data_IF_850247647814
#
_entry.id   IF_850247647814
#
_cell.length_a   1.000
_cell.length_b   1.000
_cell.length_c   1.000
_cell.angle_alpha   90.00
_cell.angle_beta   90.00
_cell.angle_gamma   90.00
#
_symmetry.space_group_name_H-M   'P 1'
#
loop_
_entity.id
_entity.type
_entity.pdbx_description
1 polymer ?
#
# COMPACT_ATOMS: atom_id res chain seq x y z
N UNK A 1 -13.22 6.63 17.66
CA UNK A 1 -13.56 5.71 19.01
C UNK A 1 -12.69 4.50 18.20
N UNK A 2 -11.13 3.96 18.89
CA UNK A 2 -10.48 3.00 18.41
C UNK A 2 -10.81 2.23 19.35
N UNK A 3 -11.38 1.23 19.07
CA UNK A 3 -12.20 -0.15 19.76
C UNK A 3 -10.93 -0.50 20.32
N UNK A 4 -10.70 -1.09 22.10
CA UNK A 4 -9.39 -1.56 21.90
C UNK A 4 -9.13 -2.83 21.79
N UNK A 5 -7.98 -3.44 21.17
CA UNK A 5 -8.26 -4.50 20.34
C UNK A 5 -8.07 -4.50 18.94
N UNK A 6 -8.99 -3.06 18.31
CA UNK A 6 -8.62 -3.38 17.01
C UNK A 6 -7.40 -3.05 16.40
N UNK A 7 -6.22 -2.57 16.85
CA UNK A 7 -4.99 -2.70 16.22
C UNK A 7 -4.43 -3.83 16.42
N UNK A 8 -4.84 -4.74 17.24
CA UNK A 8 -4.19 -5.93 17.07
C UNK A 8 -4.70 -7.06 16.12
N UNK A 9 -5.85 -6.95 16.05
CA UNK A 9 -6.78 -8.03 15.06
C UNK A 9 -6.09 -7.27 13.78
N UNK A 10 -5.79 -5.88 12.98
CA UNK A 10 -5.70 -5.99 12.39
C UNK A 10 -4.09 -5.97 12.07
N UNK A 11 -3.17 -5.65 12.65
CA UNK A 11 -1.96 -6.14 12.85
C UNK A 11 -1.86 -7.62 12.14
N UNK A 12 -2.51 -8.32 12.68
CA UNK A 12 -2.42 -10.29 12.46
C UNK A 12 -3.38 -10.44 11.04
N UNK A 13 -3.98 -9.65 10.40
CA UNK A 13 -4.71 -9.77 9.21
C UNK A 13 -3.87 -8.97 8.36
N UNK A 14 -3.49 -7.72 8.45
CA UNK A 14 -2.66 -7.35 7.54
C UNK A 14 -1.13 -8.12 7.29
N UNK A 15 -0.28 -8.52 8.23
CA UNK A 15 0.47 -9.58 8.29
C UNK A 15 0.46 -10.96 7.11
N UNK A 16 -0.82 -11.12 7.55
CA UNK A 16 -1.11 -12.57 6.57
C UNK A 16 -1.02 -12.21 5.70
N UNK A 17 -1.74 -11.33 5.19
CA UNK A 17 -2.55 -10.90 3.77
C UNK A 17 -1.05 -10.12 2.92
N UNK A 18 0.22 -9.88 3.93
CA UNK A 18 1.09 -9.39 3.07
C UNK A 18 2.17 -10.17 2.67
N UNK A 19 2.06 -11.53 4.01
CA UNK A 19 2.89 -12.67 3.48
C UNK A 19 2.55 -13.73 2.27
N UNK A 20 0.79 -14.06 2.34
CA UNK A 20 0.25 -14.71 1.03
C UNK A 20 0.83 -14.45 -0.26
N UNK A 21 0.93 -12.93 -0.49
CA UNK A 21 1.26 -13.04 -2.06
C UNK A 21 2.85 -13.04 -2.12
N UNK A 22 3.49 -12.62 -1.09
CA UNK A 22 4.90 -12.72 -1.16
C UNK A 22 5.57 -14.36 -1.34
N UNK A 23 4.32 -15.38 -1.04
CA UNK A 23 4.32 -16.46 -0.96
C UNK A 23 4.12 -17.74 -2.16
N UNK A 24 3.29 -16.88 -2.91
CA UNK A 24 2.62 -17.01 -4.32
C UNK A 24 3.31 -16.48 -5.03
N UNK A 25 3.54 -15.31 -5.23
CA UNK A 25 4.45 -15.07 -5.87
C UNK A 25 6.14 -15.33 -6.41
N UNK A 26 6.49 -15.86 -5.75
CA UNK A 26 8.13 -16.70 -5.85
C UNK A 26 8.24 -17.96 -6.41
N UNK A 27 6.98 -18.80 -6.24
CA UNK A 27 7.21 -20.12 -7.45
C UNK A 27 6.35 -19.46 -8.52
N UNK A 28 5.16 -18.33 -8.43
CA UNK A 28 4.50 -18.71 -9.82
C UNK A 28 5.60 -17.81 -11.23
N UNK A 29 6.58 -16.92 -10.29
CA UNK A 29 7.49 -16.23 -11.11
C UNK A 29 8.66 -17.21 -11.69
N UNK A 30 9.21 -18.19 -10.62
CA UNK A 30 9.76 -19.05 -11.05
C UNK A 30 9.20 -20.45 -12.37
N UNK A 31 8.16 -20.73 -12.23
CA UNK A 31 7.08 -21.57 -12.87
C UNK A 31 7.38 -20.33 -14.48
N UNK A 32 6.54 -19.23 -14.49
CA UNK A 32 6.54 -18.25 -15.71
C UNK A 32 7.59 -17.80 -16.22
N UNK A 33 8.80 -17.69 -15.82
CA UNK A 33 9.68 -16.56 -16.39
C UNK A 33 11.19 -17.93 -16.27
N UNK A 34 10.70 -19.02 -15.52
CA UNK A 34 12.42 -19.70 -15.89
C UNK A 34 13.38 -19.49 -14.77
N UNK A 35 14.24 -20.19 -14.98
CA UNK A 35 15.28 -19.99 -13.61
C UNK A 35 16.67 -19.12 -14.11
N UNK A 36 16.30 -18.66 -15.28
CA UNK A 36 17.58 -18.07 -15.81
C UNK A 36 17.95 -16.99 -15.72
N UNK A 37 16.59 -16.30 -15.50
CA UNK A 37 16.47 -14.50 -14.98
C UNK A 37 16.10 -14.07 -13.47
N UNK A 38 15.97 -15.45 -12.82
CA UNK A 38 15.80 -15.45 -11.35
C UNK A 38 15.51 -14.15 -10.80
N UNK A 39 16.81 -13.98 -10.44
CA UNK A 39 17.64 -12.43 -9.87
C UNK A 39 17.55 -12.06 -10.57
N UNK A 40 16.86 -11.12 -11.76
CA UNK A 40 16.44 -10.21 -12.27
C UNK A 40 15.04 -9.48 -11.79
N UNK A 41 14.07 -10.79 -11.64
CA UNK A 41 12.88 -10.85 -11.41
C UNK A 41 12.77 -10.72 -9.78
N UNK A 42 13.36 -11.37 -8.54
CA UNK A 42 13.31 -11.28 -7.57
C UNK A 42 14.17 -9.19 -7.37
N UNK A 43 14.66 -9.16 -7.83
CA UNK A 43 15.34 -7.78 -7.63
C UNK A 43 13.70 -6.56 -7.61
N UNK A 44 13.12 -7.13 -8.91
CA UNK A 44 11.87 -6.13 -9.23
C UNK A 44 10.90 -6.35 -8.43
N UNK A 45 10.88 -7.84 -7.82
CA UNK A 45 9.72 -7.55 -6.66
C UNK A 45 10.07 -7.20 -5.43
N UNK A 46 11.16 -7.01 -4.84
CA UNK A 46 11.81 -6.27 -3.80
C UNK A 46 12.09 -5.15 -4.00
N UNK A 47 12.22 -4.13 -5.10
CA UNK A 47 11.85 -2.92 -5.84
C UNK A 47 10.28 -2.60 -5.52
N UNK A 48 9.23 -3.28 -5.67
CA UNK A 48 8.04 -2.70 -5.50
C UNK A 48 7.88 -2.50 -3.98
N UNK A 49 8.44 -2.71 -2.96
CA UNK A 49 8.19 -2.31 -1.82
C UNK A 49 8.63 -0.98 -1.53
N UNK A 50 10.12 -1.16 -1.27
CA UNK A 50 10.08 0.87 -1.65
C UNK A 50 9.07 1.89 -2.77
N UNK A 51 9.19 0.82 -3.88
CA UNK A 51 8.01 1.95 -5.06
C UNK A 51 6.94 1.90 -4.23
N UNK A 52 5.87 1.31 -3.27
CA UNK A 52 5.42 1.27 -2.85
C UNK A 52 5.06 2.31 -1.75
N UNK A 53 6.05 1.96 -0.82
CA UNK A 53 6.25 3.37 -0.10
C UNK A 53 6.29 4.69 -0.46
N UNK A 54 7.25 4.70 -1.71
CA UNK A 54 7.56 6.01 -2.00
C UNK A 54 6.23 6.67 -2.72
N UNK A 55 5.62 6.48 -3.65
CA UNK A 55 4.26 6.70 -3.79
C UNK A 55 3.22 6.95 -3.03
N UNK A 56 2.88 6.21 -2.28
CA UNK A 56 1.90 6.19 -0.98
C UNK A 56 2.36 7.14 0.10
N UNK A 57 3.44 7.04 0.76
CA UNK A 57 4.03 7.91 2.14
C UNK A 57 4.43 8.78 1.84
N UNK A 58 5.67 8.67 0.41
CA UNK A 58 6.38 10.27 0.06
C UNK A 58 5.12 11.64 -0.75
N UNK A 59 4.64 10.86 -2.17
CA UNK A 59 4.20 11.69 -2.92
C UNK A 59 2.64 11.96 -2.25
N UNK A 60 1.60 10.55 -2.58
CA UNK A 60 0.67 10.64 -1.63
C UNK A 60 0.06 11.59 -0.84
N UNK A 61 0.66 10.82 0.24
CA UNK A 61 0.51 11.69 1.99
C UNK A 61 1.68 13.39 1.77
N UNK A 62 2.30 13.17 1.29
CA UNK A 62 3.17 14.97 1.22
C UNK A 62 2.32 15.68 0.31
N UNK A 63 1.37 15.21 -0.61
CA UNK A 63 0.72 16.24 -1.56
C UNK A 63 -0.39 16.56 -1.33
N UNK A 64 -0.96 15.68 -0.37
CA UNK A 64 -2.67 15.66 0.35
C UNK A 64 -2.41 16.25 1.52
N UNK A 65 -1.10 16.15 2.61
CA UNK A 65 -0.79 17.15 3.59
C UNK A 65 -0.97 18.71 3.16
N UNK A 66 0.24 18.78 2.14
CA UNK A 66 0.30 20.32 2.07
C UNK A 66 -1.16 21.04 1.06
N UNK A 67 -2.21 20.01 0.51
CA UNK A 67 -3.13 20.69 0.07
C UNK A 67 -4.15 20.63 1.09
N UNK A 68 -4.38 20.28 2.63
CA UNK A 68 -5.16 20.12 3.61
C UNK A 68 -4.32 21.28 4.59
N UNK A 69 -3.34 21.88 4.83
CA UNK A 69 -2.50 22.45 4.50
C UNK A 69 -3.02 24.11 4.48
N UNK A 70 -4.53 24.32 5.12
CA UNK A 70 -4.44 26.03 4.96
C UNK A 70 -4.05 26.69 5.72
N UNK A 71 -3.22 27.86 5.06
CA UNK A 71 -2.47 29.02 5.59
C UNK A 71 -3.38 29.15 6.91
N UNK A 72 -2.58 29.02 7.81
CA UNK A 72 -3.31 29.72 9.46
C UNK A 72 -2.43 31.06 9.38
N UNK A 73 -3.28 32.14 9.86
CA UNK A 73 -2.68 33.51 9.81
C UNK A 73 -1.64 33.51 10.44
N UNK A 74 -0.78 32.53 11.37
CA UNK A 74 0.38 32.60 12.06
C UNK A 74 1.86 32.21 11.26
N UNK A 75 1.76 31.81 10.50
CA UNK A 75 3.19 31.59 9.47
C UNK A 75 3.13 29.89 9.50
N UNK A 76 2.17 29.13 9.96
CA UNK A 76 2.53 27.82 9.99
C UNK A 76 1.75 27.10 9.08
N UNK A 77 2.45 26.49 7.75
CA UNK A 77 1.81 25.80 7.06
C UNK A 77 1.65 23.88 7.68
N UNK A 78 0.93 23.92 8.58
CA UNK A 78 0.87 22.74 9.52
C UNK A 78 -0.50 22.01 9.62
N UNK A 79 -1.18 20.82 8.95
CA UNK A 79 -2.26 20.43 9.56
C UNK A 79 -1.57 19.28 10.26
N UNK A 80 -2.57 18.93 11.56
CA UNK A 80 -2.31 18.23 12.64
C UNK A 80 -3.61 17.30 13.14
N UNK A 81 -3.36 16.37 12.74
CA UNK A 81 -4.81 15.34 13.02
C UNK A 81 -5.21 14.37 12.44
N UNK A 82 -6.15 13.93 12.62
CA UNK A 82 -6.72 12.34 11.85
C UNK A 82 -7.58 13.30 10.62
N UNK A 83 -8.28 14.25 10.43
CA UNK A 83 -8.36 15.05 9.21
C UNK A 83 -7.41 15.14 8.13
N UNK A 84 -6.42 15.52 8.29
CA UNK A 84 -4.99 15.62 7.82
C UNK A 84 -5.36 14.41 6.53
N UNK A 85 -5.60 13.31 6.93
CA UNK A 85 -5.25 12.39 6.39
C UNK A 85 -6.27 11.53 5.93
N UNK A 86 -7.31 12.22 6.02
CA UNK A 86 -8.89 11.42 5.32
C UNK A 86 -8.86 11.28 4.17
N UNK A 87 -8.34 12.08 3.47
CA UNK A 87 -8.65 12.37 1.79
C UNK A 87 -7.41 10.52 1.97
N UNK A 88 -6.52 11.07 2.18
CA UNK A 88 -5.53 9.21 2.30
C UNK A 88 -5.78 8.30 2.89
N UNK A 89 -6.75 8.04 3.36
CA UNK A 89 -7.48 6.67 3.81
C UNK A 89 -8.07 6.43 2.72
N UNK A 90 -9.22 7.36 2.11
CA UNK A 90 -10.06 7.17 0.89
C UNK A 90 -9.60 6.89 0.01
N UNK A 91 -8.42 7.05 -0.40
CA UNK A 91 -7.88 7.06 -1.73
C UNK A 91 -7.03 5.83 -1.57
N UNK A 92 -6.55 5.08 -0.28
CA UNK A 92 -6.20 3.76 -0.31
C UNK A 92 -6.97 2.83 -0.28
N UNK A 93 -8.29 3.41 0.33
CA UNK A 93 -9.45 2.39 0.28
C UNK A 93 -10.01 1.85 -0.92
N UNK A 94 -9.85 3.31 -1.78
CA UNK A 94 -10.03 2.56 -3.18
C UNK A 94 -9.32 2.14 -4.22
N UNK A 95 -7.85 2.03 -3.88
CA UNK A 95 -6.91 1.60 -4.26
C UNK A 95 -6.76 0.23 -4.07
N UNK A 96 -7.27 -0.08 -2.85
CA UNK A 96 -7.36 -1.79 -2.28
C UNK A 96 -8.51 -2.17 -2.91
N UNK A 97 -9.54 -1.83 -2.84
CA UNK A 97 -10.52 -2.21 -3.63
C UNK A 97 -10.54 -2.48 -4.94
N UNK A 98 -9.72 -1.65 -5.77
CA UNK A 98 -9.14 -2.01 -7.35
C UNK A 98 -8.25 -3.23 -7.63
N UNK A 99 -7.17 -3.35 -6.59
CA UNK A 99 -6.35 -4.30 -6.29
C UNK A 99 -7.11 -5.62 -5.90
N UNK A 100 -8.12 -5.39 -5.23
CA UNK A 100 -8.87 -6.87 -4.78
C UNK A 100 -9.20 -6.82 -6.12
N UNK A 101 -10.13 -6.45 -7.04
CA UNK A 101 -10.70 -6.74 -8.55
C UNK A 101 -9.97 -7.19 -9.43
N UNK A 102 -8.28 -6.56 -9.56
CA UNK A 102 -7.76 -7.02 -9.93
C UNK A 102 -7.38 -8.55 -10.01
N UNK A 103 -7.31 -8.81 -8.57
CA UNK A 103 -6.58 -10.10 -8.31
C UNK A 103 -7.35 -11.02 -8.46
N UNK A 104 -8.81 -11.01 -7.70
CA UNK A 104 -10.18 -11.29 -8.30
C UNK A 104 -10.15 -11.78 -9.77
N UNK A 105 -10.05 -10.69 -10.75
CA UNK A 105 -10.37 -11.05 -12.27
C UNK A 105 -9.19 -11.93 -12.82
N UNK A 106 -7.68 -11.84 -12.26
CA UNK A 106 -6.81 -12.33 -12.72
C UNK A 106 -6.62 -13.81 -12.06
N UNK A 107 -7.45 -14.17 -11.44
CA UNK A 107 -7.36 -15.56 -10.70
C UNK A 107 -8.65 -16.36 -11.20
N UNK A 108 -9.48 -15.69 -11.99
CA UNK A 108 -10.72 -16.33 -12.69
C UNK A 108 -10.24 -16.24 -13.79
N UNK A 109 -9.10 -15.47 -14.51
CA UNK A 109 -8.62 -15.98 -15.82
C UNK A 109 -7.39 -17.30 -15.79
N UNK A 110 -6.89 -17.65 -14.86
CA UNK A 110 -5.80 -18.30 -14.95
C UNK A 110 -6.82 -19.72 -14.61
#
# INVERSE_FOLDING_TARGET
MAMPGSLYIWSIVVGICYAVPLAITLPTASELFGLKYYGLIYNILIFNLPFGSFLFSGLLAGILYDLEATTTAGGGDTCVGAHCYRLVFIIMAAACVVGFFLDFFFVIQK
#
